data_IF_219677656753
#
_entry.id   IF_219677656753
#
_cell.length_a   1.000
_cell.length_b   1.000
_cell.length_c   1.000
_cell.angle_alpha   90.00
_cell.angle_beta   90.00
_cell.angle_gamma   90.00
#
_symmetry.space_group_name_H-M   'P 1'
#
loop_
_entity.id
_entity.type
_entity.pdbx_description
1 polymer ?
#
# COMPACT_ATOMS: atom_id res chain seq x y z
N UNK A 1 61.00 -33.24 -20.43
CA UNK A 1 60.16 -34.12 -20.40
C UNK A 1 59.44 -34.08 -18.86
N UNK A 2 58.29 -33.41 -18.67
CA UNK A 2 58.22 -33.41 -17.30
C UNK A 2 57.69 -34.67 -16.22
N UNK A 3 57.93 -34.69 -15.06
CA UNK A 3 57.04 -35.92 -14.14
C UNK A 3 56.41 -34.58 -13.11
N UNK A 4 54.96 -34.53 -13.16
CA UNK A 4 54.22 -33.36 -12.27
C UNK A 4 54.21 -33.93 -11.00
N UNK A 5 54.01 -33.30 -9.61
CA UNK A 5 54.10 -33.12 -8.61
C UNK A 5 52.83 -33.44 -8.25
N UNK A 6 52.37 -34.24 -7.88
CA UNK A 6 50.33 -34.20 -7.61
C UNK A 6 50.47 -33.21 -6.35
N UNK A 7 49.51 -32.24 -6.69
CA UNK A 7 48.93 -31.19 -5.94
C UNK A 7 47.32 -31.84 -5.58
N UNK A 8 46.92 -31.75 -4.05
CA UNK A 8 45.78 -32.29 -3.67
C UNK A 8 45.05 -31.15 -4.17
N UNK A 9 43.77 -31.20 -4.75
CA UNK A 9 42.63 -30.39 -5.60
C UNK A 9 41.79 -30.46 -4.64
N UNK A 10 41.60 -29.29 -3.54
CA UNK A 10 40.09 -28.84 -2.45
C UNK A 10 39.39 -28.97 -3.76
N UNK A 11 38.54 -29.63 -3.86
CA UNK A 11 37.04 -29.32 -4.92
C UNK A 11 36.44 -28.76 -3.99
N UNK A 12 36.37 -26.80 -4.26
CA UNK A 12 35.25 -25.91 -4.58
C UNK A 12 34.01 -26.39 -5.06
N UNK A 13 33.37 -27.06 -3.96
CA UNK A 13 31.82 -27.37 -4.90
C UNK A 13 30.98 -25.63 -4.95
N UNK A 14 30.52 -25.77 -6.19
CA UNK A 14 30.30 -24.71 -6.64
C UNK A 14 29.02 -24.71 -6.53
N UNK A 15 28.60 -23.58 -5.23
CA UNK A 15 27.27 -23.25 -4.82
C UNK A 15 26.54 -22.75 -6.40
N UNK A 16 25.86 -23.93 -6.98
CA UNK A 16 24.42 -23.72 -8.04
C UNK A 16 23.60 -22.60 -6.89
N UNK A 17 23.65 -21.38 -7.75
CA UNK A 17 22.16 -20.83 -7.35
C UNK A 17 20.94 -21.28 -8.32
N UNK A 18 20.29 -22.09 -7.04
CA UNK A 18 19.23 -22.64 -7.40
C UNK A 18 18.07 -21.46 -7.98
N UNK A 19 17.97 -21.34 -9.11
CA UNK A 19 16.76 -20.88 -9.69
C UNK A 19 15.34 -20.77 -9.12
N UNK A 20 15.33 -20.48 -8.01
CA UNK A 20 13.59 -20.86 -7.24
C UNK A 20 12.67 -20.26 -8.01
N UNK A 21 11.86 -20.30 -9.05
CA UNK A 21 10.94 -19.91 -9.44
C UNK A 21 10.25 -20.89 -10.63
N UNK A 22 9.82 -22.05 -10.38
CA UNK A 22 9.55 -23.62 -11.71
C UNK A 22 8.03 -24.58 -10.33
N UNK A 23 7.58 -23.82 -9.39
CA UNK A 23 6.65 -24.76 -9.07
C UNK A 23 5.13 -24.19 -9.81
N UNK A 24 4.25 -25.43 -9.67
CA UNK A 24 2.88 -24.99 -10.09
C UNK A 24 2.18 -23.75 -9.20
N UNK A 25 2.78 -23.97 -7.92
CA UNK A 25 2.35 -23.05 -7.02
C UNK A 25 2.87 -21.33 -6.81
N UNK A 26 4.15 -21.61 -6.63
CA UNK A 26 4.24 -20.15 -7.12
C UNK A 26 3.84 -19.77 -7.94
N UNK A 27 3.50 -20.09 -9.71
CA UNK A 27 3.07 -19.82 -10.71
C UNK A 27 1.25 -18.95 -10.19
N UNK A 28 0.80 -20.01 -9.50
CA UNK A 28 -0.29 -19.77 -8.77
C UNK A 28 -0.57 -18.17 -8.27
N UNK A 29 0.16 -18.57 -6.81
CA UNK A 29 0.62 -17.28 -6.17
C UNK A 29 0.96 -16.04 -7.00
N UNK A 30 1.70 -15.78 -7.79
CA UNK A 30 2.52 -14.67 -8.44
C UNK A 30 1.30 -14.31 -9.74
N UNK A 31 0.08 -15.91 -10.12
CA UNK A 31 -0.91 -15.22 -10.99
C UNK A 31 -2.01 -14.46 -10.32
N UNK A 32 -2.29 -15.03 -9.05
CA UNK A 32 -3.47 -14.24 -7.63
C UNK A 32 -3.06 -12.38 -7.71
N UNK A 33 -1.93 -12.40 -7.31
CA UNK A 33 -0.98 -11.40 -7.34
C UNK A 33 -1.47 -10.21 -8.49
N UNK A 34 -0.61 -11.00 -9.33
CA UNK A 34 -0.36 -9.94 -10.87
C UNK A 34 -1.65 -9.60 -11.35
N UNK A 35 -3.09 -10.73 -11.13
CA UNK A 35 -4.19 -10.62 -11.29
C UNK A 35 -5.13 -9.85 -10.48
N UNK A 36 -4.62 -9.00 -9.14
CA UNK A 36 -5.05 -8.22 -8.33
C UNK A 36 -4.41 -7.30 -8.66
N UNK A 37 -3.09 -6.90 -9.08
CA UNK A 37 -2.62 -5.44 -9.42
C UNK A 37 -3.66 -5.08 -10.80
N UNK A 38 -3.28 -6.27 -11.53
CA UNK A 38 -3.98 -5.25 -12.88
C UNK A 38 -5.77 -4.94 -12.75
N UNK A 39 -6.08 -5.76 -11.40
CA UNK A 39 -8.01 -5.42 -11.24
C UNK A 39 -7.82 -4.35 -10.50
N UNK A 40 -6.49 -3.54 -10.15
CA UNK A 40 -6.47 -2.29 -9.37
C UNK A 40 -6.90 -2.95 -8.22
N UNK A 41 -7.35 -4.01 -7.33
CA UNK A 41 -7.22 -4.52 -5.83
C UNK A 41 -6.46 -3.63 -4.74
N UNK A 42 -7.59 -3.40 -3.72
CA UNK A 42 -7.16 -2.36 -2.62
C UNK A 42 -6.16 -4.17 -1.51
N UNK A 43 -7.07 -5.01 -1.83
CA UNK A 43 -6.89 -6.41 -0.56
C UNK A 43 -7.31 -7.72 -1.81
N UNK A 44 -6.37 -8.45 -1.14
CA UNK A 44 -6.33 -10.00 -1.63
C UNK A 44 -6.95 -10.80 -0.25
N UNK A 45 -7.85 -11.55 -0.62
CA UNK A 45 -8.63 -12.19 0.17
C UNK A 45 -8.07 -13.62 0.33
N UNK A 46 -7.79 -14.89 0.85
CA UNK A 46 -7.40 -16.43 0.57
C UNK A 46 -7.79 -16.49 1.55
N UNK A 47 -8.87 -17.30 1.29
CA UNK A 47 -9.81 -17.86 2.36
C UNK A 47 -10.21 -19.38 1.91
N UNK A 48 -10.06 -20.47 3.25
CA UNK A 48 -10.74 -21.59 3.36
C UNK A 48 -12.02 -21.84 3.26
N UNK A 49 -12.61 -22.49 2.40
CA UNK A 49 -14.21 -22.20 2.79
C UNK A 49 -14.71 -23.86 2.64
N UNK A 50 -14.86 -24.97 3.77
CA UNK A 50 -15.46 -26.11 3.39
C UNK A 50 -14.64 -26.98 2.32
N UNK A 51 -15.10 -27.46 1.06
CA UNK A 51 -14.20 -27.81 0.46
C UNK A 51 -13.12 -27.29 -0.83
N UNK A 52 -13.29 -25.93 -0.65
CA UNK A 52 -12.24 -25.12 -1.34
C UNK A 52 -11.56 -23.82 -0.64
N UNK A 53 -11.03 -23.63 -0.86
CA UNK A 53 -10.24 -22.34 -0.90
C UNK A 53 -10.56 -20.73 -2.09
N UNK A 54 -11.41 -20.51 -1.52
CA UNK A 54 -11.54 -18.67 -2.13
C UNK A 54 -11.22 -17.17 -1.62
N UNK A 55 -10.68 -17.58 -3.59
CA UNK A 55 -9.85 -16.09 -3.41
C UNK A 55 -10.78 -14.90 -3.72
N UNK A 56 -10.62 -13.86 -3.49
CA UNK A 56 -11.32 -12.50 -3.78
C UNK A 56 -10.47 -11.23 -3.36
N UNK A 57 -10.63 -10.09 -4.86
CA UNK A 57 -10.09 -9.32 -4.37
C UNK A 57 -11.16 -8.32 -4.10
N UNK A 58 -10.80 -6.84 -3.35
CA UNK A 58 -11.21 -6.38 -2.84
C UNK A 58 -11.33 -5.36 -3.95
N UNK A 59 -12.11 -4.89 -4.39
CA UNK A 59 -12.13 -3.74 -5.72
C UNK A 59 -13.12 -2.61 -5.18
N UNK A 60 -12.48 -1.81 -5.18
CA UNK A 60 -13.75 0.03 -4.82
C UNK A 60 -14.51 -0.41 -3.55
N UNK A 61 -13.44 -1.12 -2.91
CA UNK A 61 -14.20 -1.36 -1.14
C UNK A 61 -15.31 -2.79 -1.32
N UNK A 62 -15.32 -2.81 -2.53
CA UNK A 62 -16.23 -4.42 -2.22
C UNK A 62 -15.09 -5.69 -2.87
N UNK A 63 -15.83 -6.70 -1.82
CA UNK A 63 -15.10 -8.14 -2.18
C UNK A 63 -16.01 -8.41 -3.34
N UNK A 64 -14.84 -9.56 -4.62
CA UNK A 64 -15.32 -9.96 -5.49
C UNK A 64 -14.58 -11.52 -5.19
N UNK A 65 -15.64 -12.41 -5.89
CA UNK A 65 -14.63 -13.56 -6.40
C UNK A 65 -14.01 -13.68 -7.23
N UNK A 66 -12.87 -14.13 -7.28
CA UNK A 66 -12.03 -14.01 -8.86
C UNK A 66 -11.90 -15.88 -8.90
N UNK A 67 -11.38 -16.44 -8.30
CA UNK A 67 -10.89 -17.65 -8.38
C UNK A 67 -11.29 -18.94 -6.90
N UNK A 68 -11.78 -19.92 -7.11
CA UNK A 68 -11.76 -21.01 -6.24
C UNK A 68 -10.64 -21.65 -6.79
N UNK A 69 -9.94 -22.23 -5.63
CA UNK A 69 -8.57 -23.13 -5.48
C UNK A 69 -9.25 -25.01 -5.16
N UNK A 70 -8.94 -25.86 -5.21
CA UNK A 70 -9.16 -26.86 -4.31
C UNK A 70 -8.48 -27.02 -2.75
N UNK A 71 -9.05 -27.27 -2.34
CA UNK A 71 -8.27 -27.53 -0.57
C UNK A 71 -6.86 -28.36 -0.28
N UNK A 72 -6.82 -29.33 -1.76
CA UNK A 72 -5.14 -29.81 -1.49
C UNK A 72 -4.56 -28.76 -1.41
N UNK A 73 -4.44 -27.60 -2.54
CA UNK A 73 -3.58 -27.06 -2.56
C UNK A 73 -3.29 -25.79 -1.72
N UNK A 74 -3.96 -25.60 -0.30
CA UNK A 74 -4.31 -24.53 0.73
C UNK A 74 -2.82 -24.69 1.37
N UNK A 75 -2.42 -25.84 1.50
CA UNK A 75 -1.07 -25.67 2.36
C UNK A 75 -0.01 -25.61 1.82
N UNK A 76 0.63 -25.63 0.46
CA UNK A 76 1.35 -25.11 -0.30
C UNK A 76 1.33 -23.42 -0.65
N UNK A 77 0.35 -23.52 -0.73
CA UNK A 77 0.22 -22.11 -1.24
C UNK A 77 0.35 -21.06 0.55
N UNK A 78 -0.03 -21.07 1.12
CA UNK A 78 -0.16 -20.52 2.13
C UNK A 78 1.28 -20.58 2.91
N UNK A 79 2.24 -21.72 2.63
CA UNK A 79 3.49 -22.08 3.33
C UNK A 79 4.34 -21.22 2.13
N UNK A 80 3.96 -20.91 0.83
CA UNK A 80 5.05 -20.14 -0.60
C UNK A 80 4.33 -18.69 0.01
N UNK A 81 3.58 -17.66 0.03
CA UNK A 81 2.88 -16.80 0.59
C UNK A 81 3.98 -16.45 1.92
N UNK A 82 4.14 -17.31 3.03
CA UNK A 82 4.97 -17.08 3.75
C UNK A 82 5.98 -17.02 3.85
N UNK A 83 6.63 -17.77 3.07
CA UNK A 83 8.20 -17.82 2.64
C UNK A 83 8.66 -16.25 2.00
N UNK A 84 7.86 -16.14 0.78
CA UNK A 84 7.66 -15.01 0.32
C UNK A 84 8.11 -13.67 1.38
N UNK A 85 6.75 -13.80 2.05
CA UNK A 85 6.59 -12.33 3.36
C UNK A 85 7.73 -12.48 4.82
N UNK A 86 8.60 -13.53 4.39
CA UNK A 86 9.74 -13.52 5.63
C UNK A 86 8.72 -14.11 6.78
N UNK A 87 7.74 -15.03 6.92
CA UNK A 87 6.96 -15.30 8.23
C UNK A 87 7.28 -16.91 8.32
N UNK A 88 7.27 -17.50 9.34
CA UNK A 88 7.85 -18.71 9.91
C UNK A 88 6.70 -19.31 9.39
N UNK A 89 6.67 -20.46 8.54
CA UNK A 89 5.77 -21.49 7.46
C UNK A 89 5.53 -22.95 8.88
N UNK A 90 6.62 -22.75 10.07
CA UNK A 90 6.20 -23.85 10.77
C UNK A 90 5.32 -23.65 12.13
N UNK A 91 4.63 -22.62 12.02
CA UNK A 91 4.00 -21.91 12.89
C UNK A 91 2.77 -21.45 12.11
N UNK A 92 1.64 -22.37 12.47
CA UNK A 92 0.27 -21.89 12.59
C UNK A 92 -0.80 -22.10 12.85
N UNK A 93 -0.55 -21.95 14.27
CA UNK A 93 -1.54 -21.39 15.43
C UNK A 93 -1.77 -20.50 15.82
N UNK A 94 -0.57 -19.39 16.11
CA UNK A 94 -1.18 -17.69 15.88
C UNK A 94 -1.06 -17.13 14.71
N UNK A 95 -1.80 -15.89 14.76
CA UNK A 95 -1.68 -14.92 13.90
C UNK A 95 0.12 -14.23 13.76
N UNK A 96 0.40 -14.00 12.30
CA UNK A 96 1.50 -13.29 12.13
C UNK A 96 1.18 -12.92 10.94
N UNK A 97 2.24 -11.81 11.06
CA UNK A 97 2.36 -10.35 9.62
C UNK A 97 3.99 -10.29 8.94
N UNK A 98 3.66 -10.35 8.22
CA UNK A 98 4.70 -10.05 7.15
C UNK A 98 4.69 -8.89 5.84
N UNK A 99 6.12 -8.79 4.88
CA UNK A 99 5.93 -8.15 4.46
C UNK A 99 7.01 -8.67 3.15
N UNK A 100 5.82 -8.38 1.69
CA UNK A 100 6.77 -8.83 0.42
C UNK A 100 6.78 -7.47 -0.57
N UNK A 101 7.77 -7.61 -1.10
CA UNK A 101 7.66 -6.64 -2.63
C UNK A 101 7.54 -7.93 -3.49
N UNK A 102 6.87 -7.04 -4.64
CA UNK A 102 6.92 -7.13 -6.15
C UNK A 102 6.89 -6.72 -7.14
N UNK A 103 6.98 -6.89 -8.59
CA UNK A 103 7.37 -5.78 -9.13
C UNK A 103 6.35 -6.39 -10.52
N UNK A 104 5.75 -5.19 -10.97
CA UNK A 104 4.62 -5.79 -12.37
C UNK A 104 4.95 -4.09 -13.25
N UNK A 105 4.85 -4.11 -14.56
CA UNK A 105 4.82 -3.09 -15.43
C UNK A 105 5.99 -2.19 -15.11
N UNK A 106 6.89 -2.02 -14.67
CA UNK A 106 7.81 -1.05 -13.92
C UNK A 106 7.32 -0.45 -12.73
N UNK A 107 6.38 -1.38 -12.28
CA UNK A 107 6.25 -0.56 -10.62
C UNK A 107 6.12 -0.99 -9.67
N UNK A 108 6.54 -0.63 -8.38
CA UNK A 108 7.22 -1.36 -7.07
C UNK A 108 6.04 -1.15 -6.58
N UNK A 109 5.45 -2.52 -5.65
CA UNK A 109 4.47 -2.62 -5.21
C UNK A 109 4.96 -3.63 -3.42
N UNK A 110 4.38 -2.72 -2.90
CA UNK A 110 4.45 -3.44 -1.12
C UNK A 110 3.37 -3.83 -0.88
N UNK A 111 3.48 -5.29 -0.53
CA UNK A 111 2.46 -6.50 0.18
C UNK A 111 2.99 -6.41 1.09
N UNK A 112 1.67 -5.93 1.95
CA UNK A 112 1.46 -6.17 3.42
C UNK A 112 0.75 -7.66 3.69
N UNK A 113 1.40 -8.62 3.94
CA UNK A 113 0.32 -10.06 4.46
C UNK A 113 0.36 -10.20 5.93
N UNK A 114 -0.88 -10.89 5.99
CA UNK A 114 -1.60 -10.78 7.54
C UNK A 114 -2.38 -12.42 7.39
N UNK A 115 -1.51 -13.33 8.28
CA UNK A 115 -2.09 -14.62 8.46
C UNK A 115 -2.83 -15.04 9.51
N UNK A 116 -3.74 -15.59 9.53
CA UNK A 116 -4.82 -15.55 10.45
C UNK A 116 -5.48 -17.36 10.77
N UNK A 117 -4.98 -18.01 11.74
CA UNK A 117 -5.34 -18.86 11.76
C UNK A 117 -7.24 -19.55 12.22
N UNK A 118 -7.31 -20.11 11.02
CA UNK A 118 -8.93 -20.44 10.96
C UNK A 118 -9.32 -22.27 11.00
N UNK A 119 -10.72 -22.19 11.19
CA UNK A 119 -11.40 -23.32 10.96
C UNK A 119 -10.67 -23.89 8.98
N UNK A 120 -9.96 -25.33 9.66
CA UNK A 120 -10.01 -25.32 8.03
C UNK A 120 -8.77 -24.84 7.22
N UNK A 121 -8.05 -24.31 8.21
CA UNK A 121 -6.44 -23.57 7.73
C UNK A 121 -6.36 -22.30 7.83
N UNK A 122 -5.07 -21.71 7.56
CA UNK A 122 -4.85 -20.18 7.39
C UNK A 122 -5.47 -19.44 6.57
N UNK A 123 -6.31 -18.36 6.81
CA UNK A 123 -6.88 -17.13 6.33
C UNK A 123 -5.58 -16.36 6.01
N UNK A 124 -5.42 -16.23 4.57
CA UNK A 124 -4.14 -15.05 4.12
C UNK A 124 -5.21 -13.73 3.84
N UNK A 125 -4.98 -12.39 4.42
CA UNK A 125 -4.93 -11.47 3.74
C UNK A 125 -3.52 -10.91 2.99
N UNK A 126 -3.80 -10.36 1.89
CA UNK A 126 -2.58 -9.19 1.01
C UNK A 126 -3.09 -7.80 0.88
N UNK A 127 -2.36 -7.09 1.33
CA UNK A 127 -2.52 -5.27 0.99
C UNK A 127 -1.62 -4.91 0.07
N UNK A 128 -1.96 -4.57 -1.07
CA UNK A 128 -1.52 -4.12 -1.68
C UNK A 128 -1.30 -2.41 -1.72
N UNK A 129 -0.21 -2.10 -1.70
CA UNK A 129 0.38 -0.51 -1.55
C UNK A 129 1.47 -0.53 -2.75
N UNK A 130 0.62 0.24 -3.53
CA UNK A 130 1.91 1.10 -4.77
C UNK A 130 2.74 1.51 -3.99
N UNK A 131 3.54 1.77 -4.48
CA UNK A 131 4.55 3.07 -4.12
C UNK A 131 5.18 4.05 -4.81
N UNK A 132 3.79 4.04 -6.09
CA UNK A 132 4.13 5.11 -7.23
C UNK A 132 3.05 5.81 -6.85
N UNK A 133 2.61 6.81 -6.04
CA UNK A 133 1.89 8.02 -5.93
C UNK A 133 2.08 9.28 -6.45
N UNK A 134 3.58 9.18 -7.05
CA UNK A 134 4.58 10.47 -7.64
C UNK A 134 4.13 11.14 -9.02
N UNK A 135 2.99 9.88 -9.15
CA UNK A 135 2.59 10.01 -11.10
C UNK A 135 1.03 10.77 -11.05
N UNK A 136 0.25 10.55 -10.12
CA UNK A 136 -0.92 11.40 -10.27
C UNK A 136 -1.07 13.07 -10.37
N UNK A 137 -0.93 13.25 -11.52
CA UNK A 137 -1.09 14.50 -11.83
C UNK A 137 -2.73 14.90 -11.73
N UNK A 138 -3.06 16.16 -11.56
CA UNK A 138 -4.47 16.91 -11.48
C UNK A 138 -4.87 16.09 -13.11
N UNK A 139 -4.15 16.64 -14.49
CA UNK A 139 -4.83 16.15 -15.63
C UNK A 139 -5.07 15.00 -15.59
N UNK A 140 -4.55 13.62 -14.33
CA UNK A 140 -5.06 12.34 -14.82
C UNK A 140 -6.37 11.97 -14.26
N UNK A 141 -6.50 13.02 -12.94
CA UNK A 141 -7.70 12.63 -12.19
C UNK A 141 -9.10 13.43 -12.68
N UNK A 142 -8.74 14.90 -13.06
CA UNK A 142 -9.84 16.03 -13.17
C UNK A 142 -9.60 15.87 -14.93
N UNK A 143 -9.98 14.89 -15.54
CA UNK A 143 -9.98 14.44 -17.10
C UNK A 143 -10.67 16.03 -17.87
N UNK A 144 -12.28 16.19 -17.32
CA UNK A 144 -13.02 17.27 -17.88
C UNK A 144 -12.01 18.73 -17.46
N UNK A 145 -11.90 19.37 -18.82
CA UNK A 145 -10.78 20.78 -19.23
C UNK A 145 -11.62 21.45 -18.04
N UNK A 146 -12.77 22.09 -18.23
CA UNK A 146 -13.41 22.79 -17.36
C UNK A 146 -12.87 22.56 -15.64
N UNK A 147 -13.22 21.59 -15.69
CA UNK A 147 -13.78 21.39 -14.16
C UNK A 147 -12.02 21.47 -13.64
N UNK A 148 -11.15 21.04 -15.02
CA UNK A 148 -9.52 21.21 -14.04
C UNK A 148 -9.08 22.40 -13.85
N UNK A 149 -9.59 23.27 -15.09
CA UNK A 149 -9.51 24.93 -15.09
C UNK A 149 -9.91 25.84 -13.56
N UNK A 150 -11.26 25.12 -13.15
CA UNK A 150 -11.90 25.35 -12.35
C UNK A 150 -11.04 25.00 -11.05
N UNK A 151 -10.37 23.60 -10.66
CA UNK A 151 -9.76 23.26 -9.73
C UNK A 151 -8.18 24.19 -9.78
N UNK A 152 -7.61 24.57 -10.57
CA UNK A 152 -6.10 24.99 -10.39
C UNK A 152 -6.83 26.60 -10.49
N UNK A 153 -7.84 27.33 -10.67
CA UNK A 153 -8.32 28.48 -9.99
C UNK A 153 -8.31 28.23 -8.96
N UNK A 154 -9.09 27.76 -8.37
CA UNK A 154 -9.32 27.52 -7.25
C UNK A 154 -7.93 27.16 -6.05
N UNK A 155 -7.06 26.00 -6.45
CA UNK A 155 -6.26 25.89 -5.71
C UNK A 155 -4.74 27.09 -5.89
N UNK A 156 -4.78 27.26 -6.43
CA UNK A 156 -4.25 28.86 -6.73
C UNK A 156 -4.10 30.21 -5.82
N UNK A 157 -5.78 29.76 -5.13
CA UNK A 157 -5.56 31.50 -4.54
C UNK A 157 -5.01 30.95 -3.10
N UNK A 158 -4.55 32.17 -2.94
CA UNK A 158 -3.66 32.25 -1.70
C UNK A 158 -3.64 31.97 -0.20
N UNK A 159 -4.72 31.99 -0.06
CA UNK A 159 -5.73 31.55 1.24
C UNK A 159 -7.15 31.00 1.11
N UNK A 160 -7.79 29.94 1.83
CA UNK A 160 -9.00 29.97 1.76
C UNK A 160 -9.07 28.25 2.10
N UNK A 161 -10.49 27.75 2.00
CA UNK A 161 -10.26 26.40 2.45
C UNK A 161 -11.41 25.70 1.59
N UNK A 162 -10.66 24.41 1.08
CA UNK A 162 -10.95 23.41 0.11
C UNK A 162 -11.31 22.34 0.72
N UNK A 163 -12.97 22.02 0.45
CA UNK A 163 -13.26 20.83 1.11
C UNK A 163 -13.82 20.03 -0.03
N UNK A 164 -13.27 18.59 -0.05
CA UNK A 164 -13.59 17.26 -0.96
C UNK A 164 -14.61 16.41 0.11
N UNK A 165 -15.49 16.44 -0.19
CA UNK A 165 -16.72 15.29 0.33
C UNK A 165 -17.12 14.29 -0.60
N UNK A 166 -17.38 12.88 -0.12
CA UNK A 166 -17.60 12.03 -0.88
C UNK A 166 -17.55 10.53 -0.07
N UNK A 167 -18.03 9.64 0.12
CA UNK A 167 -18.15 8.32 1.21
C UNK A 167 -16.58 7.96 0.27
N UNK A 168 -16.19 6.74 1.80
CA UNK A 168 -14.86 6.13 1.26
C UNK A 168 -15.07 5.28 0.14
N UNK A 169 -13.65 5.79 -0.80
CA UNK A 169 -13.15 4.93 -1.89
C UNK A 169 -13.83 5.38 -3.01
N UNK A 170 -14.79 7.04 -2.94
CA UNK A 170 -14.61 7.60 -4.57
C UNK A 170 -13.78 8.92 -4.55
N UNK A 171 -11.89 8.51 -4.41
CA UNK A 171 -11.11 9.08 -4.94
C UNK A 171 -10.71 10.33 -4.19
N UNK A 172 -10.83 10.23 -2.80
CA UNK A 172 -11.00 11.83 -2.28
C UNK A 172 -9.45 12.63 -1.74
N UNK A 173 -8.58 11.09 -0.99
CA UNK A 173 -7.37 10.82 -0.95
C UNK A 173 -6.57 11.50 -2.27
N UNK A 174 -6.82 11.08 -2.88
CA UNK A 174 -6.26 10.29 -4.37
C UNK A 174 -6.14 11.74 -5.08
N UNK A 175 -7.22 12.85 -5.13
CA UNK A 175 -7.60 13.95 -5.56
C UNK A 175 -7.01 15.02 -5.11
N UNK A 176 -6.73 14.89 -3.68
CA UNK A 176 -6.06 15.74 -2.96
C UNK A 176 -4.20 15.65 -3.00
N UNK A 177 -4.04 14.15 -2.99
CA UNK A 177 -2.91 14.03 -3.57
C UNK A 177 -2.04 14.93 -4.93
N UNK A 178 -2.78 14.49 -5.69
CA UNK A 178 -2.56 15.35 -7.06
C UNK A 178 -2.97 17.16 -6.66
N UNK A 179 -3.13 17.47 -6.45
CA UNK A 179 -3.50 18.72 -5.69
C UNK A 179 -2.64 19.27 -5.36
N UNK A 180 -1.73 18.69 -3.85
CA UNK A 180 -1.16 18.89 -3.05
C UNK A 180 0.61 18.92 -4.20
N UNK A 181 0.59 17.36 -5.36
CA UNK A 181 1.83 17.70 -5.99
C UNK A 181 2.03 18.79 -6.67
N UNK A 182 0.72 19.19 -7.39
CA UNK A 182 0.76 19.99 -8.02
C UNK A 182 1.39 21.75 -7.59
N UNK A 183 0.79 21.95 -6.19
CA UNK A 183 1.33 22.79 -5.06
C UNK A 183 2.88 22.64 -4.74
N UNK A 184 3.21 21.77 -5.06
CA UNK A 184 4.18 21.11 -4.60
C UNK A 184 5.82 21.91 -4.88
N UNK A 185 6.31 23.01 -4.50
CA UNK A 185 7.38 23.71 -5.05
C UNK A 185 8.27 23.99 -3.79
N UNK A 186 9.76 24.42 -3.65
CA UNK A 186 10.66 24.53 -2.94
C UNK A 186 10.37 25.97 -1.95
N UNK A 187 9.16 26.53 -2.61
CA UNK A 187 9.04 28.06 -2.10
C UNK A 187 7.58 27.91 -1.11
N UNK A 188 7.18 26.97 -1.34
CA UNK A 188 5.80 26.66 -0.21
C UNK A 188 6.14 25.13 0.87
N UNK A 189 5.84 25.74 2.16
CA UNK A 189 5.80 24.97 3.15
C UNK A 189 4.67 23.84 3.31
N UNK A 190 4.62 23.23 2.87
CA UNK A 190 3.09 22.23 2.77
C UNK A 190 3.97 21.16 4.09
N UNK A 191 2.18 21.41 4.53
CA UNK A 191 2.01 19.75 6.05
C UNK A 191 1.12 19.49 6.21
N UNK A 192 0.76 18.45 6.17
CA UNK A 192 -0.09 17.43 6.18
C UNK A 192 -0.23 16.60 7.78
N UNK A 193 -1.79 16.25 8.21
CA UNK A 193 -2.24 15.69 9.37
C UNK A 193 -3.27 14.75 8.88
N UNK A 194 -2.81 13.14 8.80
CA UNK A 194 -3.73 12.30 8.20
C UNK A 194 -3.85 10.68 8.81
N UNK A 195 -4.78 9.96 9.05
CA UNK A 195 -4.72 9.10 9.62
C UNK A 195 -5.57 7.57 8.53
N UNK A 196 -4.55 6.84 8.49
CA UNK A 196 -3.32 7.16 8.10
C UNK A 196 -2.54 7.33 7.25
N UNK A 197 -1.20 8.07 7.43
CA UNK A 197 -0.42 8.89 5.55
C UNK A 197 -0.39 7.47 4.92
N UNK A 198 -1.31 7.52 3.86
CA UNK A 198 -1.57 6.25 2.77
C UNK A 198 -0.28 6.10 1.88
N UNK A 199 0.06 7.20 1.72
CA UNK A 199 1.35 7.56 0.95
C UNK A 199 2.04 8.61 1.62
N UNK A 200 3.53 8.28 1.09
CA UNK A 200 4.70 9.45 1.22
C UNK A 200 4.93 10.31 0.20
N UNK A 201 4.72 11.42 0.25
CA UNK A 201 5.03 12.52 -0.84
C UNK A 201 6.25 13.58 -0.48
N UNK A 202 7.54 12.94 -1.21
CA UNK A 202 8.14 13.81 -1.34
C UNK A 202 8.52 15.30 -1.69
N UNK A 203 8.79 15.98 -0.39
CA UNK A 203 8.43 16.98 -0.25
C UNK A 203 7.28 17.92 0.60
N UNK A 204 6.52 17.58 1.25
CA UNK A 204 5.85 17.24 2.17
C UNK A 204 6.31 16.71 3.48
N UNK A 205 5.84 17.77 4.57
CA UNK A 205 5.80 17.26 5.72
C UNK A 205 4.47 16.58 6.31
N UNK A 206 4.85 15.01 6.11
CA UNK A 206 3.57 15.02 6.35
C UNK A 206 3.50 14.16 7.83
N UNK A 207 2.37 14.47 9.11
CA UNK A 207 2.14 14.05 10.12
C UNK A 207 1.04 13.04 10.26
N UNK A 208 1.32 11.46 11.09
CA UNK A 208 0.27 10.73 10.99
C UNK A 208 -0.17 11.28 12.43
N UNK A 209 -1.94 10.95 12.71
CA UNK A 209 -1.98 10.86 13.67
C UNK A 209 -1.89 9.76 14.85
N UNK A 210 -1.75 9.96 15.80
CA UNK A 210 -1.25 9.09 16.90
C UNK A 210 -2.06 9.05 18.35
N UNK A 211 -3.18 8.40 18.19
CA UNK A 211 -4.12 8.53 19.68
C UNK A 211 -2.98 8.17 21.09
N UNK A 212 -2.67 7.50 20.67
CA UNK A 212 -1.48 6.45 22.14
C UNK A 212 -0.38 7.68 22.37
N UNK A 213 -0.25 8.35 21.21
CA UNK A 213 1.24 9.56 21.68
C UNK A 213 0.20 10.39 21.91
N UNK A 214 -1.28 10.42 22.30
CA UNK A 214 -1.69 11.86 22.26
C UNK A 214 -1.94 12.84 20.77
N UNK A 215 -1.01 12.53 19.97
CA UNK A 215 -1.64 13.48 18.78
C UNK A 215 -3.00 12.66 17.89
N UNK A 216 -4.17 13.75 18.25
CA UNK A 216 -5.35 13.87 17.54
C UNK A 216 -5.12 14.92 16.06
N UNK A 217 -6.27 14.91 15.66
CA UNK A 217 -6.28 15.95 14.61
C UNK A 217 -6.51 17.51 14.95
N UNK A 218 -7.12 17.80 15.86
CA UNK A 218 -6.84 19.14 16.66
C UNK A 218 -5.38 19.38 17.19
N UNK A 219 -5.21 18.53 18.09
CA UNK A 219 -3.62 18.69 18.61
C UNK A 219 -2.50 19.17 17.72
N UNK A 220 -2.32 17.83 16.59
CA UNK A 220 -1.18 18.29 15.68
C UNK A 220 -1.73 19.40 14.49
N UNK A 221 -2.62 20.08 14.00
CA UNK A 221 -2.96 20.89 13.52
C UNK A 221 -2.56 21.96 14.10
N UNK A 222 -3.57 22.51 15.78
CA UNK A 222 -2.68 23.41 16.17
C UNK A 222 -1.18 23.83 16.26
N UNK A 223 -0.49 22.42 16.82
CA UNK A 223 0.95 22.42 16.32
C UNK A 223 1.50 22.88 14.80
N UNK A 224 1.07 22.35 13.61
CA UNK A 224 1.21 22.53 12.71
C UNK A 224 1.09 24.29 11.97
N UNK A 225 0.00 25.10 12.60
CA UNK A 225 -0.14 26.43 12.73
C UNK A 225 0.72 27.36 13.00
N UNK A 226 1.99 26.94 14.07
CA UNK A 226 2.86 27.18 14.50
C UNK A 226 4.40 26.69 13.76
N UNK A 227 4.04 26.21 12.87
CA UNK A 227 5.31 25.41 11.84
C UNK A 227 5.49 26.47 10.27
N UNK A 228 5.16 27.72 10.37
CA UNK A 228 4.92 28.88 8.97
C UNK A 228 4.32 27.96 8.14
N UNK A 229 3.23 27.42 7.75
CA UNK A 229 2.75 26.54 6.62
C UNK A 229 2.16 27.35 5.78
N UNK A 230 2.36 27.51 4.41
CA UNK A 230 1.81 28.20 3.98
C UNK A 230 0.63 27.56 3.24
N UNK A 231 0.54 25.88 3.05
CA UNK A 231 -0.50 24.55 2.56
C UNK A 231 -0.76 23.54 3.66
N UNK A 232 -1.97 23.76 4.45
CA UNK A 232 -2.17 22.37 5.48
C UNK A 232 -3.69 21.57 4.34
N UNK A 233 -3.26 20.54 4.88
CA UNK A 233 -4.11 19.25 4.41
C UNK A 233 -4.45 18.60 5.63
N UNK A 234 -5.69 18.58 5.50
CA UNK A 234 -6.33 18.18 7.19
C UNK A 234 -6.90 16.55 6.37
N UNK A 235 -6.42 15.33 6.66
CA UNK A 235 -7.05 14.00 6.52
C UNK A 235 -8.45 13.77 6.40
N UNK A 236 -9.38 14.37 7.09
CA UNK A 236 -10.79 14.65 7.55
C UNK A 236 -11.45 15.47 8.81
N UNK A 237 -12.37 16.12 8.90
CA UNK A 237 -12.97 16.87 9.36
C UNK A 237 -14.06 15.96 10.72
N UNK A 238 -13.83 14.92 11.36
CA UNK A 238 -14.80 14.58 12.47
C UNK A 238 -15.26 15.61 13.36
N UNK A 239 -14.67 16.29 13.92
CA UNK A 239 -14.98 16.83 15.13
C UNK A 239 -15.17 18.25 15.03
N UNK A 240 -15.89 19.10 16.07
CA UNK A 240 -16.16 19.84 16.11
C UNK A 240 -14.79 21.45 16.25
N UNK A 241 -14.28 20.55 17.33
CA UNK A 241 -12.67 21.23 17.48
C UNK A 241 -11.79 21.41 15.99
N UNK A 242 -11.55 20.13 15.53
CA UNK A 242 -10.34 20.25 14.35
C UNK A 242 -11.43 21.26 13.18
N UNK A 243 -12.77 21.20 13.21
CA UNK A 243 -13.62 22.50 12.28
C UNK A 243 -13.11 23.52 12.48
N UNK A 244 -13.48 23.94 13.72
CA UNK A 244 -12.84 25.48 14.29
C UNK A 244 -11.42 25.78 13.96
N UNK A 245 -10.37 24.95 14.22
CA UNK A 245 -9.19 25.21 14.31
C UNK A 245 -9.18 25.69 12.54
N UNK A 246 -9.66 24.54 11.80
CA UNK A 246 -9.48 24.42 10.15
C UNK A 246 -10.32 26.58 9.48
N UNK A 247 -11.33 26.51 9.91
CA UNK A 247 -11.96 27.19 9.45
C UNK A 247 -11.08 28.69 10.37
N UNK A 248 -10.28 28.63 11.48
CA UNK A 248 -9.72 29.62 11.62
C UNK A 248 -8.20 29.50 11.31
N UNK A 249 -8.04 28.76 10.67
CA UNK A 249 -6.34 28.79 10.26
C UNK A 249 -5.99 29.80 9.18
#
# INVERSE_FOLDING_TARGET
>A
EEKSAKSIQYDEAEQESVTVDSSPIAKLVSSIVDGAIDARASDIHIEPQGSDVRVRYRIDGTLRTTVNVPLSVQQEMVSHIKIMADMDISERRIPQDGHMTTSRDNQDYDLRVSSLPAIGGEKIVIRILNKDVDKWSLDEIVTSQDDNQKFRSIVNNPYGMLLLVGPTGCGKTTTLYAILQLLNTTERNIVTVEDPVEYRLDGITQVQVSPVAGRTFASALRSILRQDPDIILIGEIRDIETAEIAVSA
#
